data_IF_655691350060
#
_entry.id   IF_655691350060
#
_cell.length_a   1.000
_cell.length_b   1.000
_cell.length_c   1.000
_cell.angle_alpha   90.00
_cell.angle_beta   90.00
_cell.angle_gamma   90.00
#
_symmetry.space_group_name_H-M   'P 1'
#
loop_
_entity.id
_entity.type
_entity.pdbx_description
1 polymer ?
#
# COMPACT_ATOMS: atom_id res chain seq x y z
N UNK A 1 -1.36 -60.21 -23.43
CA UNK A 1 -1.52 -59.32 -22.27
C UNK A 1 -0.92 -58.78 -21.06
N UNK A 2 -0.56 -57.78 -20.79
CA UNK A 2 0.41 -57.49 -19.86
C UNK A 2 -0.65 -56.81 -18.33
N UNK A 3 -0.84 -57.78 -17.55
CA UNK A 3 -1.39 -57.62 -16.46
C UNK A 3 -0.86 -56.47 -15.01
N UNK A 4 -1.23 -55.30 -15.71
CA UNK A 4 -0.59 -54.32 -14.84
C UNK A 4 -0.95 -54.49 -12.83
N UNK A 5 0.02 -54.81 -12.08
CA UNK A 5 -0.18 -54.73 -10.96
C UNK A 5 -0.24 -53.60 -10.47
N UNK A 6 -1.29 -52.55 -9.97
CA UNK A 6 -1.17 -51.26 -9.28
C UNK A 6 -0.64 -51.66 -7.75
N UNK A 7 0.40 -51.45 -7.03
CA UNK A 7 0.73 -51.64 -5.60
C UNK A 7 -0.18 -50.63 -5.04
N UNK A 8 -0.44 -50.38 -3.58
CA UNK A 8 -0.81 -49.38 -2.70
C UNK A 8 0.03 -48.36 -2.40
N UNK A 9 1.27 -48.65 -2.64
CA UNK A 9 2.56 -47.48 -2.64
C UNK A 9 2.17 -46.73 -3.57
N UNK A 10 1.94 -47.16 -4.92
CA UNK A 10 1.12 -45.80 -6.22
C UNK A 10 0.24 -44.65 -5.44
N UNK A 11 -1.16 -45.33 -5.41
CA UNK A 11 -2.23 -44.95 -4.70
C UNK A 11 -1.59 -44.34 -4.06
N UNK A 12 -0.92 -44.20 -2.78
CA UNK A 12 -0.73 -43.05 -1.91
C UNK A 12 0.46 -42.22 -2.05
N UNK A 13 0.80 -42.88 -3.48
CA UNK A 13 1.97 -41.23 -4.44
C UNK A 13 1.25 -40.64 -4.81
N UNK A 14 0.55 -41.13 -5.30
CA UNK A 14 -0.83 -40.27 -6.64
C UNK A 14 -1.63 -39.47 -5.77
N UNK A 15 -2.09 -39.99 -4.45
CA UNK A 15 -3.01 -39.43 -3.72
C UNK A 15 -1.94 -37.99 -2.83
N UNK A 16 -0.90 -38.08 -2.58
CA UNK A 16 0.16 -37.04 -1.81
C UNK A 16 0.15 -35.60 -3.09
N UNK A 17 0.30 -36.45 -4.42
CA UNK A 17 0.62 -35.44 -5.25
C UNK A 17 -0.69 -34.46 -5.82
N UNK A 18 -1.90 -35.46 -5.70
CA UNK A 18 -3.27 -34.53 -5.78
C UNK A 18 -3.47 -33.80 -4.30
N UNK A 19 -2.99 -33.86 -3.30
CA UNK A 19 -3.57 -33.33 -2.17
C UNK A 19 -2.57 -32.15 -2.43
N UNK A 20 -1.16 -32.57 -2.53
CA UNK A 20 -0.02 -31.38 -2.75
C UNK A 20 -0.62 -30.16 -4.26
N UNK A 21 -1.43 -30.42 -4.90
CA UNK A 21 -1.00 -29.75 -6.03
C UNK A 21 -3.06 -29.17 -5.95
N UNK A 22 -3.99 -29.66 -5.05
CA UNK A 22 -4.64 -28.79 -4.32
C UNK A 22 -4.59 -27.72 -3.30
N UNK A 23 -3.07 -28.30 -2.29
CA UNK A 23 -2.71 -27.42 -1.49
C UNK A 23 -2.33 -25.89 -2.36
N UNK A 24 -1.43 -26.47 -3.24
CA UNK A 24 -0.85 -25.48 -3.94
C UNK A 24 -1.42 -23.96 -4.37
N UNK A 25 -2.62 -24.43 -4.99
CA UNK A 25 -4.07 -23.41 -5.87
C UNK A 25 -4.63 -23.28 -4.51
N UNK A 26 -4.63 -23.75 -3.51
CA UNK A 26 -5.62 -22.80 -2.29
C UNK A 26 -4.62 -21.51 -1.90
N UNK A 27 -3.44 -21.73 -1.70
CA UNK A 27 -2.28 -20.80 -1.21
C UNK A 27 -2.24 -19.73 -2.72
N UNK A 28 -2.12 -20.06 -3.61
CA UNK A 28 -2.56 -18.84 -4.29
C UNK A 28 -3.85 -18.41 -5.23
N UNK A 29 -4.75 -18.62 -3.94
CA UNK A 29 -5.96 -17.77 -4.01
C UNK A 29 -6.00 -16.93 -3.11
N UNK A 30 -4.76 -16.06 -2.72
CA UNK A 30 -5.39 -15.22 -1.62
C UNK A 30 -5.89 -13.61 -2.54
N UNK A 31 -7.27 -13.85 -2.60
CA UNK A 31 -8.21 -12.73 -2.79
C UNK A 31 -7.37 -11.27 -3.49
N UNK A 32 -7.25 -11.23 -4.72
CA UNK A 32 -6.77 -10.23 -4.86
C UNK A 32 -7.29 -8.89 -4.47
N UNK A 33 -6.32 -7.76 -3.53
CA UNK A 33 -7.30 -7.28 -2.81
C UNK A 33 -7.59 -6.17 -4.26
N UNK A 34 -8.80 -6.18 -4.35
CA UNK A 34 -9.76 -4.93 -5.19
C UNK A 34 -10.16 -3.65 -3.60
N UNK A 35 -9.51 -2.75 -4.52
CA UNK A 35 -9.85 -1.69 -3.37
C UNK A 35 -10.97 -0.70 -3.45
N UNK A 36 -11.58 -0.76 -4.44
CA UNK A 36 -13.25 -0.53 -4.53
C UNK A 36 -14.33 -1.18 -4.07
N UNK A 37 -14.07 -2.49 -3.22
CA UNK A 37 -14.84 -3.39 -3.01
C UNK A 37 -14.31 -3.23 -1.23
N UNK A 38 -13.33 -2.41 -0.75
CA UNK A 38 -12.99 -2.51 0.68
C UNK A 38 -13.49 -1.72 1.47
N UNK A 39 -14.35 -2.43 2.64
CA UNK A 39 -15.39 -1.57 3.58
C UNK A 39 -14.86 0.30 3.86
N UNK A 40 -15.37 0.94 3.56
CA UNK A 40 -15.17 2.60 4.03
C UNK A 40 -14.59 2.85 5.30
N UNK A 41 -13.62 2.69 5.74
CA UNK A 41 -12.66 2.77 7.00
C UNK A 41 -11.99 1.79 7.42
N UNK A 42 -11.73 0.93 6.65
CA UNK A 42 -10.35 -0.15 6.32
C UNK A 42 -9.00 0.16 6.50
N UNK A 43 -8.77 0.15 8.12
CA UNK A 43 -7.18 0.37 8.32
C UNK A 43 -6.07 -0.83 7.77
N UNK A 44 -5.51 -0.58 6.60
CA UNK A 44 -4.36 -1.40 5.68
C UNK A 44 -3.47 -1.64 7.52
N UNK A 45 -3.13 -3.08 7.37
CA UNK A 45 -1.94 -3.33 8.34
C UNK A 45 -0.86 -2.68 8.27
N UNK A 46 -0.20 -2.19 9.57
CA UNK A 46 1.14 -1.88 9.82
C UNK A 46 2.09 -2.56 8.89
N UNK A 47 2.61 -1.83 8.33
CA UNK A 47 3.64 -2.62 7.20
C UNK A 47 5.45 -2.17 7.49
N UNK A 48 6.10 -2.97 6.98
CA UNK A 48 7.53 -2.58 7.74
C UNK A 48 8.97 -2.96 7.09
N UNK A 49 10.12 -1.86 7.03
CA UNK A 49 10.72 -1.93 6.11
C UNK A 49 11.16 -3.04 5.83
N UNK A 50 11.86 -4.15 7.39
CA UNK A 50 12.14 -4.99 6.85
C UNK A 50 11.59 -6.26 8.64
N UNK A 51 11.72 -7.25 8.22
CA UNK A 51 11.15 -8.21 9.10
C UNK A 51 11.98 -8.58 10.25
N UNK A 52 13.68 -8.41 10.12
CA UNK A 52 14.68 -8.07 10.76
C UNK A 52 15.20 -6.85 11.20
N UNK A 53 14.69 -7.06 12.50
CA UNK A 53 15.07 -5.86 12.98
C UNK A 53 16.00 -6.06 13.77
N UNK A 54 17.24 -6.20 13.90
CA UNK A 54 18.78 -6.80 13.90
C UNK A 54 19.36 -5.44 14.26
N UNK A 55 19.12 -4.18 13.20
CA UNK A 55 19.84 -3.00 12.96
C UNK A 55 19.40 -2.08 13.60
N UNK A 56 18.21 -2.50 14.05
CA UNK A 56 17.44 -0.92 14.93
C UNK A 56 17.18 0.20 14.25
N UNK A 57 17.09 0.05 13.27
CA UNK A 57 17.14 1.16 12.09
C UNK A 57 15.89 1.07 11.37
N UNK A 58 15.42 -0.42 11.29
CA UNK A 58 13.98 -0.67 10.81
C UNK A 58 12.51 0.37 11.05
N UNK A 59 11.54 0.98 10.18
CA UNK A 59 10.55 1.46 10.23
C UNK A 59 9.61 0.89 9.95
N UNK A 60 8.51 1.24 11.06
CA UNK A 60 6.99 0.58 10.64
C UNK A 60 6.42 1.58 10.47
N UNK A 61 5.35 1.56 9.38
CA UNK A 61 4.42 2.31 8.34
C UNK A 61 3.27 1.65 9.39
N UNK A 62 2.11 2.87 9.74
CA UNK A 62 0.91 2.95 10.09
C UNK A 62 0.16 3.87 9.26
N UNK A 63 -1.20 3.49 8.79
CA UNK A 63 -1.91 4.21 8.19
C UNK A 63 -3.31 4.51 9.30
N UNK A 64 -3.43 6.05 9.69
CA UNK A 64 -4.74 6.44 10.15
C UNK A 64 -5.39 7.03 8.74
N UNK A 65 -6.99 7.07 8.74
CA UNK A 65 -8.06 6.98 7.94
C UNK A 65 -9.21 7.68 8.86
N UNK A 66 -9.73 8.69 8.70
CA UNK A 66 -10.93 9.29 9.30
C UNK A 66 -11.59 9.35 8.60
N UNK A 67 -12.95 8.69 8.47
CA UNK A 67 -13.83 8.92 7.37
C UNK A 67 -14.91 9.83 7.59
N UNK A 68 -14.92 10.24 8.72
CA UNK A 68 -15.73 11.87 8.68
C UNK A 68 -15.89 13.12 8.10
N UNK A 69 -13.89 12.97 7.90
CA UNK A 69 -13.72 14.05 6.80
C UNK A 69 -12.64 13.56 6.11
N UNK A 70 -12.85 12.46 5.83
CA UNK A 70 -12.11 11.89 4.57
C UNK A 70 -11.00 12.59 4.54
N UNK A 71 -9.79 12.37 5.59
CA UNK A 71 -8.96 12.59 6.30
C UNK A 71 -8.10 11.28 6.43
N UNK A 72 -6.46 11.82 6.74
CA UNK A 72 -5.93 10.84 7.01
C UNK A 72 -4.85 10.88 7.04
N UNK A 73 -3.30 10.70 7.68
CA UNK A 73 -2.00 10.17 7.72
C UNK A 73 -1.36 9.15 7.59
N UNK A 74 0.25 9.24 7.49
CA UNK A 74 0.75 8.24 7.12
C UNK A 74 1.85 8.44 8.92
N UNK A 75 1.86 7.60 9.58
CA UNK A 75 3.06 7.39 10.44
C UNK A 75 3.93 6.91 10.25
N UNK A 76 5.27 6.85 10.82
CA UNK A 76 6.20 6.36 10.49
C UNK A 76 7.18 5.92 11.66
N UNK A 77 7.01 4.61 12.70
CA UNK A 77 8.10 4.65 13.92
C UNK A 77 8.85 3.79 13.63
N UNK A 78 10.07 4.31 14.14
CA UNK A 78 11.72 3.45 14.40
C UNK A 78 11.05 2.30 15.21
N UNK A 79 12.22 1.14 15.33
CA UNK A 79 12.11 -0.26 16.24
C UNK A 79 13.56 -0.12 16.57
N UNK A 80 13.77 -0.50 17.60
CA UNK A 80 14.41 -1.35 18.56
C UNK A 80 14.90 -2.38 18.32
N UNK A 81 16.40 -2.87 17.99
CA UNK A 81 16.27 -4.35 17.88
C UNK A 81 16.13 -5.22 18.33
N UNK A 82 14.90 -4.93 19.16
CA UNK A 82 14.16 -5.46 20.21
C UNK A 82 12.64 -6.29 19.67
N UNK A 83 12.85 -4.98 18.73
CA UNK A 83 11.42 -4.72 18.32
C UNK A 83 10.68 -4.08 18.65
N UNK A 84 10.91 -3.38 19.54
CA UNK A 84 10.07 -2.00 20.47
C UNK A 84 9.69 -1.12 19.45
N UNK A 85 8.37 -0.31 19.48
CA UNK A 85 8.17 1.30 19.41
C UNK A 85 8.88 2.18 19.94
N UNK A 86 9.66 3.40 19.84
CA UNK A 86 10.37 4.11 20.22
C UNK A 86 9.16 5.39 20.84
N UNK A 87 8.94 5.73 21.50
CA UNK A 87 7.60 6.24 21.91
C UNK A 87 7.52 7.42 21.40
N UNK A 88 8.65 8.19 21.11
CA UNK A 88 8.92 9.34 20.54
C UNK A 88 9.96 9.03 19.04
N UNK A 89 9.75 8.12 18.66
CA UNK A 89 11.08 7.77 17.21
C UNK A 89 10.36 7.78 16.12
N UNK A 90 9.59 9.22 16.00
CA UNK A 90 9.09 8.89 14.21
C UNK A 90 10.10 8.86 13.16
N UNK A 91 10.44 8.13 12.08
CA UNK A 91 10.94 8.04 11.15
C UNK A 91 11.30 9.07 10.30
N UNK A 92 10.30 10.26 10.45
CA UNK A 92 10.34 11.39 9.94
C UNK A 92 10.40 12.70 10.78
N UNK A 93 11.08 13.44 10.34
CA UNK A 93 11.91 15.00 11.33
C UNK A 93 10.41 15.50 11.84
N UNK A 94 9.82 15.81 11.08
CA UNK A 94 8.29 16.70 11.46
C UNK A 94 6.89 15.52 12.26
N UNK A 95 7.57 14.50 12.69
CA UNK A 95 6.44 12.88 13.39
C UNK A 95 5.68 12.66 12.50
N UNK A 96 5.05 12.95 11.30
CA UNK A 96 4.42 12.39 10.58
C UNK A 96 4.31 12.81 8.95
N UNK A 97 3.68 11.83 8.02
CA UNK A 97 3.71 12.46 6.71
C UNK A 97 3.36 13.54 6.37
N UNK A 98 1.82 13.72 6.97
CA UNK A 98 1.12 15.25 6.49
C UNK A 98 2.16 16.48 7.24
N UNK A 99 2.82 16.48 8.42
CA UNK A 99 3.55 17.24 8.82
C UNK A 99 4.51 17.60 7.91
N UNK A 100 5.46 16.57 7.29
CA UNK A 100 6.25 16.96 6.72
C UNK A 100 5.92 17.66 5.14
N UNK A 101 5.35 16.80 4.67
CA UNK A 101 4.01 17.61 3.55
C UNK A 101 3.48 19.34 3.59
N UNK A 102 3.40 19.17 5.21
CA UNK A 102 3.16 20.91 5.05
C UNK A 102 4.00 21.87 5.15
N UNK A 103 5.06 21.33 5.90
CA UNK A 103 6.40 21.88 6.04
C UNK A 103 7.11 22.77 4.75
N UNK A 104 6.67 21.67 3.72
CA UNK A 104 7.18 21.78 2.41
C UNK A 104 6.40 23.25 1.77
N UNK A 105 7.13 23.98 1.43
CA UNK A 105 6.34 25.11 0.44
C UNK A 105 5.92 24.75 -0.56
N UNK A 106 4.42 25.09 -0.93
CA UNK A 106 3.83 24.46 -2.07
C UNK A 106 4.28 24.62 -3.25
N UNK A 107 4.69 26.08 -3.91
CA UNK A 107 5.49 26.35 -4.76
C UNK A 107 6.62 25.60 -5.35
N UNK A 108 7.39 25.66 -4.20
CA UNK A 108 8.97 25.07 -4.58
C UNK A 108 9.41 23.67 -3.76
N UNK A 109 8.65 23.24 -3.02
CA UNK A 109 8.87 21.92 -2.39
C UNK A 109 7.97 21.04 -2.69
N UNK A 110 6.63 21.14 -2.39
CA UNK A 110 5.85 20.14 -2.92
C UNK A 110 5.59 19.79 -4.81
N UNK A 111 5.99 19.01 -4.95
CA UNK A 111 5.55 18.33 -6.80
C UNK A 111 4.19 17.74 -6.63
N UNK A 112 3.28 18.63 -6.60
CA UNK A 112 2.31 18.02 -7.62
C UNK A 112 1.77 18.04 -8.71
N UNK A 113 2.04 16.93 -9.17
CA UNK A 113 2.35 16.93 -11.04
C UNK A 113 0.85 16.41 -11.64
N UNK A 114 0.22 17.31 -11.95
CA UNK A 114 -0.67 17.53 -13.25
C UNK A 114 -0.52 17.28 -14.66
N UNK A 115 -1.44 16.73 -15.72
CA UNK A 115 -1.19 17.09 -17.23
C UNK A 115 -1.82 18.24 -17.60
N UNK A 116 -1.62 18.91 -18.63
CA UNK A 116 -2.40 19.86 -19.77
C UNK A 116 -3.44 18.57 -20.69
N UNK A 117 -3.74 19.51 -21.38
CA UNK A 117 -4.59 18.33 -22.09
C UNK A 117 -4.01 17.98 -23.46
N UNK A 118 -3.13 18.84 -23.33
CA UNK A 118 -1.90 18.18 -24.40
C UNK A 118 -1.05 16.45 -24.42
N UNK A 119 -1.22 16.29 -22.70
CA UNK A 119 -0.80 15.59 -22.21
C UNK A 119 0.44 15.97 -21.67
N UNK A 120 1.54 17.24 -21.73
CA UNK A 120 2.42 17.60 -20.86
C UNK A 120 2.44 17.55 -19.63
N UNK A 121 3.11 16.92 -18.82
CA UNK A 121 3.20 16.97 -17.02
C UNK A 121 3.46 18.50 -16.43
N UNK A 122 2.67 18.97 -15.91
CA UNK A 122 3.29 20.36 -15.52
C UNK A 122 3.24 19.87 -13.85
N UNK A 123 3.68 21.07 -13.30
CA UNK A 123 3.37 21.39 -11.76
C UNK A 123 1.68 21.34 -11.51
N UNK A 124 0.74 21.31 -11.09
CA UNK A 124 -0.34 21.47 -10.58
C UNK A 124 -0.46 22.87 -9.80
N UNK A 125 -0.40 23.88 -10.69
CA UNK A 125 -0.76 25.15 -10.52
C UNK A 125 -2.06 25.59 -11.22
N UNK A 126 -3.22 26.28 -10.62
CA UNK A 126 -4.04 26.78 -11.44
C UNK A 126 -3.90 27.51 -13.10
N UNK A 127 -2.83 28.51 -12.51
CA UNK A 127 -1.85 29.34 -13.92
C UNK A 127 -1.23 28.35 -14.61
N UNK A 128 -1.17 27.32 -14.65
CA UNK A 128 -0.12 26.41 -15.13
C UNK A 128 -1.49 25.27 -15.94
N UNK A 129 -2.62 25.56 -15.75
CA UNK A 129 -3.30 24.46 -16.31
C UNK A 129 -4.39 25.01 -18.01
N UNK A 130 -4.33 25.20 -18.57
CA UNK A 130 -5.37 25.62 -19.62
C UNK A 130 -6.97 26.05 -18.89
N UNK A 131 -7.08 26.99 -19.62
CA UNK A 131 -8.26 27.72 -19.87
C UNK A 131 -9.78 26.69 -19.64
N UNK A 132 -9.66 25.42 -20.58
CA UNK A 132 -10.74 24.32 -20.54
C UNK A 132 -11.02 23.81 -18.68
N UNK A 133 -9.34 23.38 -18.01
CA UNK A 133 -9.14 22.92 -17.29
C UNK A 133 -9.65 23.63 -16.40
N UNK A 134 -9.14 24.63 -15.82
CA UNK A 134 -9.46 25.76 -15.17
C UNK A 134 -11.18 25.64 -15.36
N UNK A 135 -11.79 25.50 -15.92
CA UNK A 135 -13.21 25.92 -15.46
C UNK A 135 -13.82 24.39 -15.26
N UNK A 136 -13.48 23.26 -15.49
CA UNK A 136 -13.67 21.64 -14.39
C UNK A 136 -13.95 22.11 -12.96
N UNK A 137 -12.71 22.69 -12.99
CA UNK A 137 -12.53 23.09 -11.53
C UNK A 137 -13.23 24.14 -10.54
N UNK A 138 -13.88 25.30 -11.20
CA UNK A 138 -14.42 25.95 -10.86
C UNK A 138 -15.84 26.24 -11.03
N UNK A 139 -16.29 24.99 -11.76
CA UNK A 139 -17.78 24.92 -12.25
C UNK A 139 -18.63 24.54 -11.06
N UNK A 140 -19.33 24.91 -10.25
CA UNK A 140 -20.26 24.12 -9.23
C UNK A 140 -20.59 22.98 -9.38
N UNK A 141 -20.48 22.22 -8.45
CA UNK A 141 -20.98 20.70 -8.67
C UNK A 141 -22.89 20.96 -8.48
N UNK A 142 -23.75 21.03 -9.79
CA UNK A 142 -24.82 21.09 -9.65
C UNK A 142 -25.26 19.88 -9.08
#
# INVERSE_FOLDING_TARGET
>A
MVKLSIKPVWIGGFALVIALAVAVRLAFALAQFTPSASPIGYVAQDDVTNFNFKSGSEAVFRVNYEREFWSGNLFAYLTSPEGQLGGNTSYWTNGSAAENIDAQNFDTGRLIATMKDDGSKIPFRLANLSTTQQSYLSSPIA
#
